data_IF_729689944935
#
_entry.id   IF_729689944935
#
_cell.length_a   1.000
_cell.length_b   1.000
_cell.length_c   1.000
_cell.angle_alpha   90.00
_cell.angle_beta   90.00
_cell.angle_gamma   90.00
#
_symmetry.space_group_name_H-M   'P 1'
#
loop_
_entity.id
_entity.type
_entity.pdbx_description
1 polymer ?
#
# COMPACT_ATOMS: atom_id res chain seq x y z
N UNK A 1 16.76 8.89 17.38
CA UNK A 1 17.19 7.13 16.41
C UNK A 1 17.18 7.94 15.48
N UNK A 2 18.02 7.83 14.33
CA UNK A 2 17.37 8.08 12.88
C UNK A 2 16.84 7.01 12.83
N UNK A 3 15.56 7.35 11.82
CA UNK A 3 15.12 6.40 11.02
C UNK A 3 15.08 5.82 9.71
N UNK A 4 15.28 4.28 9.36
CA UNK A 4 15.53 4.19 8.30
C UNK A 4 14.97 4.36 7.26
N UNK A 5 15.78 4.39 5.88
CA UNK A 5 15.13 4.94 4.61
C UNK A 5 13.87 3.96 4.08
N UNK A 6 13.97 2.74 4.83
CA UNK A 6 12.98 1.88 4.40
C UNK A 6 11.34 2.12 5.36
N UNK A 7 11.64 2.43 6.69
CA UNK A 7 10.84 2.58 7.38
C UNK A 7 10.01 3.57 6.88
N UNK A 8 8.57 2.81 7.46
CA UNK A 8 7.59 3.69 7.54
C UNK A 8 6.99 5.05 8.74
N UNK A 9 6.98 6.24 8.30
CA UNK A 9 6.78 7.67 8.97
C UNK A 9 5.42 7.37 9.16
N UNK A 10 4.62 7.39 8.44
CA UNK A 10 2.96 7.83 8.65
C UNK A 10 2.29 6.90 7.63
N UNK A 11 0.99 6.56 7.36
CA UNK A 11 0.23 6.13 6.75
C UNK A 11 -0.81 7.50 6.90
N UNK A 12 -1.95 7.58 5.71
CA UNK A 12 -2.68 8.46 5.43
C UNK A 12 -3.89 7.63 4.71
N UNK A 13 -5.06 7.36 5.15
CA UNK A 13 -6.09 6.58 4.55
C UNK A 13 -7.07 6.94 5.02
N UNK A 14 -8.02 7.52 3.40
CA UNK A 14 -9.09 8.36 3.39
C UNK A 14 -9.03 9.80 3.75
N UNK A 15 -7.71 10.30 4.23
CA UNK A 15 -7.98 11.88 4.98
C UNK A 15 -7.40 11.83 6.31
N UNK A 16 -7.50 10.51 7.17
CA UNK A 16 -7.10 10.52 8.32
C UNK A 16 -5.47 9.54 8.61
N UNK A 17 -4.87 10.01 9.94
CA UNK A 17 -3.88 9.74 9.91
C UNK A 17 -3.42 8.60 10.70
N UNK A 18 -2.80 7.22 10.41
CA UNK A 18 -2.39 6.20 11.02
C UNK A 18 -1.08 6.04 11.29
N UNK A 19 -0.47 5.31 12.62
CA UNK A 19 0.69 5.42 12.91
C UNK A 19 0.78 4.13 12.06
N UNK A 20 2.30 3.96 11.70
CA UNK A 20 2.99 2.69 11.39
C UNK A 20 3.07 2.19 12.50
N UNK A 21 3.36 0.52 12.37
CA UNK A 21 3.85 -0.72 13.50
C UNK A 21 5.63 -0.35 13.15
N UNK A 22 6.33 -0.10 14.67
CA UNK A 22 7.36 -0.18 14.84
C UNK A 22 8.22 -1.03 14.09
N UNK A 23 9.07 -0.70 13.21
CA UNK A 23 9.97 -1.91 12.59
C UNK A 23 9.10 -2.85 11.42
N UNK A 24 8.38 -2.21 10.73
CA UNK A 24 7.60 -2.29 9.83
C UNK A 24 7.82 -1.77 8.38
N UNK A 25 8.50 -2.68 7.14
CA UNK A 25 8.46 -2.06 5.98
C UNK A 25 8.15 -2.72 4.86
N UNK A 26 6.93 -1.89 4.39
CA UNK A 26 6.19 -2.45 3.33
C UNK A 26 7.14 -2.57 2.06
N UNK A 27 6.41 -3.36 1.27
CA UNK A 27 7.19 -3.73 -0.14
C UNK A 27 6.20 -2.68 -0.89
N UNK A 28 6.76 -1.38 -1.46
CA UNK A 28 6.27 -0.34 -2.50
C UNK A 28 6.24 -0.87 -4.08
N UNK A 29 4.97 -1.25 -4.74
CA UNK A 29 5.04 -1.65 -5.83
C UNK A 29 4.19 -0.13 -6.53
N UNK A 30 5.21 -0.13 -7.56
CA UNK A 30 4.57 1.24 -8.51
C UNK A 30 3.35 0.63 -9.44
N UNK A 31 2.92 1.62 -9.61
CA UNK A 31 1.90 1.56 -10.85
C UNK A 31 2.76 1.86 -12.15
N UNK A 32 1.94 0.72 -13.16
CA UNK A 32 2.63 1.23 -14.84
C UNK A 32 2.69 -0.49 -15.37
N UNK A 33 3.30 -0.64 -16.20
CA UNK A 33 3.78 -1.46 -17.02
C UNK A 33 4.94 -2.61 -16.67
N UNK A 34 4.42 -3.54 -16.81
CA UNK A 34 5.29 -4.98 -16.92
C UNK A 34 5.45 -5.57 -18.29
N UNK A 35 6.99 -5.54 -18.72
CA UNK A 35 7.37 -6.00 -20.35
C UNK A 35 8.06 -7.12 -20.17
N UNK A 36 7.16 -7.83 -21.44
CA UNK A 36 8.11 -9.11 -21.46
C UNK A 36 8.25 -9.66 -22.95
N UNK A 37 9.29 -9.83 -23.01
CA UNK A 37 9.95 -10.65 -24.20
C UNK A 37 9.93 -11.41 -24.49
N UNK A 38 9.33 -12.10 -25.89
CA UNK A 38 8.82 -12.84 -26.23
C UNK A 38 9.31 -13.77 -27.37
N UNK A 39 10.15 -14.60 -27.32
CA UNK A 39 10.94 -14.99 -28.97
C UNK A 39 10.22 -15.52 -29.73
N UNK A 40 10.34 -15.64 -30.99
CA UNK A 40 9.65 -15.59 -31.98
C UNK A 40 10.13 -16.89 -32.93
N UNK A 41 9.65 -17.53 -33.60
CA UNK A 41 10.01 -18.31 -34.75
C UNK A 41 10.83 -18.54 -35.63
N UNK A 42 10.88 -17.00 -35.92
CA UNK A 42 11.91 -16.32 -36.81
C UNK A 42 13.24 -15.80 -36.01
N UNK A 43 13.28 -16.34 -34.88
CA UNK A 43 14.03 -15.45 -33.90
C UNK A 43 14.30 -14.09 -33.85
N UNK A 44 13.40 -13.31 -33.78
CA UNK A 44 13.02 -12.03 -33.82
C UNK A 44 12.27 -11.96 -32.08
N UNK A 45 12.69 -10.70 -31.33
CA UNK A 45 11.85 -11.00 -29.90
C UNK A 45 10.55 -10.33 -30.18
N UNK A 46 9.53 -10.45 -29.72
CA UNK A 46 8.43 -9.54 -29.65
C UNK A 46 7.84 -9.17 -28.02
N UNK A 47 7.69 -7.96 -27.66
CA UNK A 47 7.72 -7.33 -26.68
C UNK A 47 6.18 -7.57 -26.52
N UNK A 48 5.72 -7.80 -24.95
CA UNK A 48 3.87 -7.69 -24.66
C UNK A 48 4.48 -6.56 -23.82
N UNK A 49 3.29 -5.14 -23.57
CA UNK A 49 3.02 -4.67 -22.29
C UNK A 49 2.17 -5.27 -21.42
N UNK A 50 2.06 -5.29 -20.49
CA UNK A 50 1.42 -5.47 -19.54
C UNK A 50 0.75 -4.42 -18.33
N UNK A 51 -0.14 -4.25 -18.26
CA UNK A 51 -0.79 -3.63 -17.23
C UNK A 51 -0.60 -3.78 -15.95
N UNK A 52 0.17 -3.18 -15.31
CA UNK A 52 0.21 -3.59 -13.76
C UNK A 52 -0.22 -2.65 -12.73
N UNK A 53 -0.64 -2.92 -11.30
CA UNK A 53 -1.51 -2.21 -10.38
C UNK A 53 0.16 -1.95 -9.42
N UNK A 54 -0.09 -0.78 -8.85
CA UNK A 54 0.79 -0.43 -7.58
C UNK A 54 -0.06 -0.59 -6.31
N UNK A 55 1.09 0.05 -5.55
CA UNK A 55 0.30 -0.41 -4.01
C UNK A 55 1.40 -0.51 -3.00
N UNK A 56 0.95 -1.06 -2.38
CA UNK A 56 2.37 -1.90 -0.90
C UNK A 56 1.85 -3.36 -0.88
N UNK A 57 2.78 -3.91 0.06
CA UNK A 57 2.52 -4.93 0.45
C UNK A 57 3.20 -5.22 1.70
N UNK A 58 2.35 -5.90 3.07
CA UNK A 58 3.21 -5.90 4.53
C UNK A 58 2.96 -4.38 4.80
N UNK A 59 2.07 -3.77 4.38
CA UNK A 59 1.08 -2.94 6.00
C UNK A 59 1.51 -2.55 7.08
N UNK A 60 1.38 -2.26 7.92
CA UNK A 60 0.83 -2.77 9.20
C UNK A 60 1.14 -1.10 9.80
N UNK A 61 -0.52 -0.89 10.75
CA UNK A 61 -0.85 0.24 11.40
C UNK A 61 -1.27 0.15 12.91
N UNK A 62 -1.28 1.20 13.69
CA UNK A 62 -1.67 1.01 15.03
C UNK A 62 -2.90 1.62 15.03
N UNK A 63 -3.79 0.73 15.34
CA UNK A 63 -5.33 1.40 15.54
C UNK A 63 -5.84 1.74 16.80
N UNK A 64 -6.02 3.04 16.91
CA UNK A 64 -6.86 3.49 18.36
C UNK A 64 -8.08 3.65 18.78
N UNK A 65 -8.57 2.61 19.76
CA UNK A 65 -9.82 2.36 20.30
C UNK A 65 -10.89 3.45 20.63
N UNK A 66 -10.30 4.38 21.01
CA UNK A 66 -10.79 5.55 21.76
C UNK A 66 -10.71 6.44 20.44
N UNK A 67 -10.38 6.26 19.17
CA UNK A 67 -10.89 7.36 18.04
C UNK A 67 -11.57 6.49 17.22
N UNK A 68 -12.18 5.48 17.58
CA UNK A 68 -12.85 4.26 16.13
C UNK A 68 -12.24 3.72 15.00
N UNK A 69 -10.88 3.79 15.26
CA UNK A 69 -9.94 3.60 14.20
C UNK A 69 -10.72 1.98 13.35
N UNK A 70 -10.70 1.12 14.15
CA UNK A 70 -11.01 -0.19 13.65
C UNK A 70 -12.49 0.03 12.65
N UNK A 71 -13.66 0.86 13.27
CA UNK A 71 -14.72 0.88 12.42
C UNK A 71 -14.56 2.16 11.16
N UNK A 72 -13.67 2.76 11.25
CA UNK A 72 -13.34 3.69 10.38
C UNK A 72 -12.43 2.71 9.38
N UNK A 73 -11.42 1.98 9.09
CA UNK A 73 -11.16 0.91 8.27
C UNK A 73 -12.39 -0.22 7.76
N UNK A 74 -13.32 -0.74 8.97
CA UNK A 74 -13.75 -1.69 8.54
C UNK A 74 -15.16 -0.75 7.54
N UNK A 75 -15.10 -0.03 7.59
CA UNK A 75 -16.36 1.07 6.78
C UNK A 75 -15.71 1.57 5.71
N UNK A 76 -14.35 1.32 5.63
CA UNK A 76 -13.38 1.16 3.87
C UNK A 76 -13.42 -0.06 3.16
N UNK A 77 -13.39 -0.68 3.87
CA UNK A 77 -13.21 -1.95 3.31
C UNK A 77 -14.31 -2.50 2.83
N UNK A 78 -15.35 -2.51 3.88
CA UNK A 78 -17.12 -3.31 3.47
C UNK A 78 -17.55 -1.95 2.39
N UNK A 79 -17.09 -1.06 1.98
CA UNK A 79 -17.02 0.00 0.52
C UNK A 79 -17.03 -0.69 -0.33
N UNK A 80 -17.70 0.06 -1.45
CA UNK A 80 -17.11 -0.46 -2.76
C UNK A 80 -16.53 0.42 -3.43
N UNK A 81 -16.06 1.52 -2.59
CA UNK A 81 -15.74 2.82 -3.33
C UNK A 81 -13.85 2.83 -3.29
N UNK A 82 -13.42 3.51 -4.45
CA UNK A 82 -11.76 3.54 -3.94
C UNK A 82 -11.88 4.85 -3.04
N UNK A 83 -10.38 4.56 -2.26
CA UNK A 83 -10.42 5.51 -1.74
C UNK A 83 -9.06 6.41 -1.18
N UNK A 84 -8.39 7.53 -0.66
CA UNK A 84 -6.73 7.61 -1.14
C UNK A 84 -5.54 7.03 0.12
N UNK A 85 -4.96 6.60 -0.47
CA UNK A 85 -3.74 6.54 0.94
C UNK A 85 -2.34 6.73 0.61
N UNK A 86 -1.71 7.43 1.30
CA UNK A 86 -0.68 8.28 0.92
C UNK A 86 0.30 7.25 2.18
N UNK A 87 1.60 6.65 1.71
CA UNK A 87 2.99 6.37 2.54
C UNK A 87 3.76 7.14 2.41
N UNK A 88 4.03 7.85 3.86
CA UNK A 88 5.35 8.64 4.17
C UNK A 88 6.54 7.80 4.73
N UNK A 89 7.42 8.02 3.58
CA UNK A 89 8.79 7.27 4.66
C UNK A 89 9.63 7.89 5.13
N UNK A 90 10.27 7.02 5.92
CA UNK A 90 10.85 8.03 6.97
C UNK A 90 12.32 8.84 6.57
N UNK A 91 12.28 8.45 5.45
CA UNK A 91 13.35 9.49 4.22
C UNK A 91 13.01 10.89 3.44
N UNK A 92 11.51 10.83 4.00
CA UNK A 92 10.47 11.89 3.36
C UNK A 92 9.63 11.72 2.11
N UNK A 93 10.27 10.49 1.62
CA UNK A 93 9.50 10.08 0.24
C UNK A 93 7.89 9.57 0.54
N UNK A 94 6.97 10.75 -0.33
CA UNK A 94 5.59 9.98 0.09
C UNK A 94 5.43 9.27 -1.32
N UNK A 95 4.25 8.30 -1.47
CA UNK A 95 4.14 7.65 -2.44
C UNK A 95 2.48 7.45 -1.96
N UNK A 96 1.85 7.43 -3.06
CA UNK A 96 -0.09 8.25 -2.89
C UNK A 96 -0.63 7.56 -4.29
N UNK A 97 -1.58 7.09 -3.82
CA UNK A 97 -2.72 6.45 -5.08
C UNK A 97 -4.37 6.28 -4.53
N UNK A 98 -4.94 6.31 -5.58
CA UNK A 98 -6.12 5.41 -5.22
C UNK A 98 -6.79 4.50 -5.29
N UNK A 99 -7.24 3.43 -4.79
CA UNK A 99 -7.63 2.39 -5.02
C UNK A 99 -8.35 1.76 -3.43
N UNK A 100 -8.11 0.15 -3.35
CA UNK A 100 -8.38 -0.14 -2.49
C UNK A 100 -7.67 -1.35 -1.71
N UNK A 101 -7.78 -1.92 -0.32
CA UNK A 101 -6.98 -2.96 0.17
C UNK A 101 -7.81 -4.17 -0.20
N UNK A 102 -6.17 -4.72 -0.45
CA UNK A 102 -6.63 -6.10 -1.74
C UNK A 102 -6.48 -7.68 -0.30
N UNK A 103 -7.28 -7.98 -0.35
CA UNK A 103 -6.91 -9.63 0.78
C UNK A 103 -7.92 -9.19 1.57
N UNK A 104 -7.26 -10.04 2.59
CA UNK A 104 -7.63 -10.03 3.74
C UNK A 104 -6.79 -9.32 4.66
N UNK A 105 -7.30 -8.38 5.79
CA UNK A 105 -6.79 -7.43 6.89
C UNK A 105 -6.81 -8.01 7.86
N UNK A 106 -5.98 -8.10 8.37
CA UNK A 106 -5.76 -9.21 9.41
C UNK A 106 -5.48 -8.22 10.75
N UNK A 107 -6.71 -8.25 12.02
CA UNK A 107 -6.52 -7.19 13.16
C UNK A 107 -6.09 -8.06 14.09
N UNK A 108 -5.02 -7.68 14.63
CA UNK A 108 -4.52 -7.93 16.22
C UNK A 108 -5.37 -7.51 17.48
N UNK A 109 -5.75 -8.14 17.86
CA UNK A 109 -6.88 -7.50 19.05
C UNK A 109 -5.73 -7.30 20.28
N UNK A 110 -4.83 -8.35 20.65
CA UNK A 110 -3.88 -8.06 21.88
C UNK A 110 -3.24 -6.63 21.10
N UNK A 111 -2.59 -6.45 20.03
CA UNK A 111 -1.65 -5.77 19.84
C UNK A 111 -2.81 -4.38 19.23
N UNK A 112 -3.72 -4.42 18.76
CA UNK A 112 -3.95 -3.20 18.56
C UNK A 112 -3.86 -2.89 17.15
N UNK A 113 -3.11 -3.57 16.16
CA UNK A 113 -2.56 -3.82 15.22
C UNK A 113 -3.49 -4.49 14.06
N UNK A 114 -3.24 -3.60 12.72
CA UNK A 114 -3.71 -3.83 11.12
C UNK A 114 -2.63 -4.09 10.23
N UNK A 115 -2.69 -5.08 9.65
CA UNK A 115 -2.18 -5.66 8.87
C UNK A 115 -2.96 -5.52 7.33
N UNK A 116 -2.50 -5.35 6.25
CA UNK A 116 -2.99 -4.46 5.05
C UNK A 116 -2.31 -4.78 3.63
N UNK A 117 -2.68 -5.03 2.40
CA UNK A 117 -2.11 -4.86 0.94
C UNK A 117 -2.78 -3.87 0.57
N UNK A 118 -2.79 -2.99 -0.42
CA UNK A 118 -2.95 -2.05 -0.89
C UNK A 118 -3.13 -2.24 -2.42
N UNK A 119 -4.17 -2.08 -3.47
CA UNK A 119 -3.54 -1.74 -4.85
C UNK A 119 -4.51 -0.81 -5.47
N UNK A 120 -3.70 -0.12 -6.50
CA UNK A 120 -4.01 1.21 -7.05
C UNK A 120 -3.43 1.26 -8.34
N UNK A 121 -4.93 1.87 -9.16
CA UNK A 121 -4.07 2.24 -10.69
C UNK A 121 -3.20 2.70 -10.71
N UNK A 122 -2.72 4.23 -10.17
CA UNK A 122 -2.14 5.08 -9.88
C UNK A 122 -1.50 5.72 -9.01
N UNK A 123 -0.82 4.35 -8.30
CA UNK A 123 0.29 4.66 -6.71
C UNK A 123 1.54 4.77 -7.36
N UNK A 124 1.62 5.87 -6.89
CA UNK A 124 3.08 6.98 -7.78
C UNK A 124 4.36 7.50 -6.58
N UNK A 125 5.19 8.15 -6.59
CA UNK A 125 5.96 8.91 -5.82
C UNK A 125 5.07 10.56 -6.17
N UNK A 126 4.88 11.35 -5.28
CA UNK A 126 4.67 12.11 -5.23
C UNK A 126 6.14 13.03 -5.17
#
# INVERSE_FOLDING_TARGET
MAARGGDVRQYLIAGREFDPVGGSSPTIILAGYTNENLPTGNGKLHTVARRKLGGFDGGSISLDASRKDQEFIQNLISGQEAFTVSVTLASGITYSGSGKIEGESNFNSNDGQLEFAFRSENFEQI
#
